data_IF_805054264796
#
_entry.id   IF_805054264796
#
_cell.length_a   1.000
_cell.length_b   1.000
_cell.length_c   1.000
_cell.angle_alpha   90.00
_cell.angle_beta   90.00
_cell.angle_gamma   90.00
#
_symmetry.space_group_name_H-M   'P 1'
#
loop_
_entity.id
_entity.type
_entity.pdbx_description
1 polymer ?
#
# COMPACT_ATOMS: atom_id res chain seq x y z
N UNK A 1 41.92 -11.74 29.61
CA UNK A 1 40.83 -10.74 29.91
C UNK A 1 40.59 -9.58 28.60
N UNK A 2 41.43 -9.32 27.67
CA UNK A 2 41.36 -8.47 26.62
C UNK A 2 40.20 -9.16 25.78
N UNK A 3 40.73 -10.39 25.35
CA UNK A 3 39.57 -11.28 24.69
C UNK A 3 38.16 -11.19 24.62
N UNK A 4 38.19 -11.44 26.16
CA UNK A 4 36.50 -11.32 26.81
C UNK A 4 35.80 -10.10 26.35
N UNK A 5 36.52 -8.92 26.38
CA UNK A 5 35.77 -7.24 26.52
C UNK A 5 35.49 -7.14 25.09
N UNK A 6 36.47 -7.58 24.24
CA UNK A 6 36.17 -7.47 22.76
C UNK A 6 34.44 -8.43 22.19
N UNK A 7 34.66 -9.51 22.59
CA UNK A 7 33.77 -10.49 22.27
C UNK A 7 32.28 -9.46 22.86
N UNK A 8 32.08 -9.50 24.51
CA UNK A 8 31.35 -8.32 24.75
C UNK A 8 30.67 -7.35 24.14
N UNK A 9 31.68 -6.65 23.66
CA UNK A 9 31.23 -5.65 22.41
C UNK A 9 31.04 -5.76 21.47
N UNK A 10 31.06 -6.79 20.54
CA UNK A 10 30.27 -6.94 19.13
C UNK A 10 29.09 -7.40 19.52
N UNK A 11 28.56 -7.78 21.06
CA UNK A 11 27.05 -8.50 21.07
C UNK A 11 26.44 -7.35 21.26
N UNK A 12 26.31 -5.93 22.34
CA UNK A 12 25.66 -5.39 22.15
C UNK A 12 25.22 -4.11 21.02
N UNK A 13 26.16 -3.73 20.08
CA UNK A 13 26.06 -3.32 18.55
C UNK A 13 24.43 -4.25 17.62
N UNK A 14 24.62 -5.12 18.24
CA UNK A 14 23.39 -5.82 17.59
C UNK A 14 21.83 -5.68 17.50
N UNK A 15 22.02 -5.37 19.07
CA UNK A 15 20.86 -4.60 19.28
C UNK A 15 19.77 -3.35 19.17
N UNK A 16 20.45 -2.60 18.29
CA UNK A 16 19.98 -1.45 17.99
C UNK A 16 19.43 -1.12 16.61
N UNK A 17 19.14 -2.32 16.18
CA UNK A 17 18.21 -2.33 14.88
C UNK A 17 16.88 -1.88 15.09
N UNK A 18 16.68 -0.46 14.78
CA UNK A 18 15.84 0.70 14.60
C UNK A 18 14.04 0.00 14.93
N UNK A 19 13.88 0.22 15.79
CA UNK A 19 12.25 0.10 15.76
C UNK A 19 11.43 1.48 14.79
N UNK A 20 11.65 1.38 13.60
CA UNK A 20 10.71 1.83 12.60
C UNK A 20 9.29 2.08 13.34
N UNK A 21 8.83 2.92 13.86
CA UNK A 21 7.39 2.76 14.30
C UNK A 21 6.85 3.14 12.81
N UNK A 22 5.87 2.38 12.45
CA UNK A 22 5.26 2.55 10.81
C UNK A 22 4.43 3.53 10.99
N UNK A 23 5.11 4.81 10.49
CA UNK A 23 4.40 5.59 9.79
C UNK A 23 2.87 5.30 8.83
N UNK A 24 1.47 5.89 9.20
CA UNK A 24 0.68 5.28 7.84
C UNK A 24 1.11 6.34 6.78
N UNK A 25 2.14 5.28 5.57
CA UNK A 25 2.63 5.14 4.78
C UNK A 25 1.48 6.31 3.51
N UNK A 26 2.10 7.13 2.82
CA UNK A 26 0.94 7.53 1.96
C UNK A 26 0.01 6.54 1.04
N UNK A 27 0.76 5.33 1.02
CA UNK A 27 -0.10 4.33 0.94
C UNK A 27 -1.38 3.71 1.45
N UNK A 28 -1.59 3.93 2.74
CA UNK A 28 -2.34 3.61 3.91
C UNK A 28 -3.23 4.28 3.60
N UNK A 29 -3.04 5.59 3.40
CA UNK A 29 -4.21 6.71 3.66
C UNK A 29 -4.73 6.03 1.87
N UNK A 30 -4.44 5.55 1.08
CA UNK A 30 -4.95 5.87 -0.24
C UNK A 30 -5.61 4.52 -0.45
N UNK A 31 -5.39 3.63 0.60
CA UNK A 31 -5.49 1.95 0.38
C UNK A 31 -7.33 1.89 0.00
N UNK A 32 -8.32 2.75 0.78
CA UNK A 32 -9.25 2.78 0.37
C UNK A 32 -10.21 3.13 -0.67
N UNK A 33 -9.65 3.86 -1.62
CA UNK A 33 -9.35 4.23 -3.25
C UNK A 33 -8.68 2.96 -4.37
N UNK A 34 -7.49 2.09 -3.32
CA UNK A 34 -7.76 0.67 -4.14
C UNK A 34 -8.12 -0.11 -4.06
N UNK A 35 -8.84 -0.34 -2.90
CA UNK A 35 -9.53 -1.34 -2.68
C UNK A 35 -10.90 -1.19 -3.68
N UNK A 36 -11.38 0.01 -3.93
CA UNK A 36 -12.67 0.08 -4.38
C UNK A 36 -11.70 0.04 -6.39
N UNK A 37 -11.01 0.26 -6.24
CA UNK A 37 -10.76 -0.16 -7.90
C UNK A 37 -10.61 -1.03 -7.97
N UNK A 38 -9.83 -2.09 -7.26
CA UNK A 38 -9.62 -3.39 -7.40
C UNK A 38 -11.28 -4.25 -7.30
N UNK A 39 -12.00 -3.77 -6.92
CA UNK A 39 -13.28 -4.71 -6.37
C UNK A 39 -13.42 -4.09 -7.80
N UNK A 40 -13.91 -3.22 -8.14
CA UNK A 40 -14.48 -3.45 -10.12
C UNK A 40 -13.42 -4.11 -11.07
N UNK A 41 -11.97 -3.75 -10.76
CA UNK A 41 -11.38 -5.35 -11.88
C UNK A 41 -11.56 -6.28 -11.50
N UNK A 42 -11.99 -6.67 -10.11
CA UNK A 42 -12.59 -8.14 -9.78
C UNK A 42 -13.90 -8.32 -10.56
N UNK A 43 -14.96 -7.42 -10.62
CA UNK A 43 -15.73 -7.27 -11.49
C UNK A 43 -16.00 -7.49 -12.89
N UNK A 44 -14.85 -7.30 -13.52
CA UNK A 44 -14.67 -7.44 -14.89
C UNK A 44 -14.01 -8.37 -15.27
N UNK A 45 -13.74 -9.17 -14.52
CA UNK A 45 -13.25 -10.39 -14.98
C UNK A 45 -14.42 -11.71 -14.91
N UNK A 46 -15.43 -10.74 -13.90
CA UNK A 46 -16.50 -11.99 -14.23
C UNK A 46 -17.55 -11.80 -15.66
N UNK A 47 -18.44 -12.74 -15.89
CA UNK A 47 -19.07 -12.89 -17.19
C UNK A 47 -20.12 -11.69 -17.15
N UNK A 48 -19.82 -11.32 -18.20
CA UNK A 48 -20.71 -9.47 -18.05
C UNK A 48 -21.56 -9.33 -19.36
N UNK A 49 -22.66 -8.59 -19.03
CA UNK A 49 -23.04 -8.45 -20.47
C UNK A 49 -23.20 -7.26 -20.66
N UNK A 50 -22.79 -7.17 -22.42
CA UNK A 50 -22.43 -5.71 -23.02
C UNK A 50 -22.73 -4.22 -21.65
N UNK A 51 -23.78 -4.14 -21.72
CA UNK A 51 -24.13 -3.22 -20.61
C UNK A 51 -23.60 -3.08 -19.72
N UNK A 52 -23.54 -4.31 -19.00
CA UNK A 52 -22.49 -4.23 -17.40
C UNK A 52 -21.18 -3.87 -17.76
N UNK A 53 -20.23 -4.24 -18.41
CA UNK A 53 -19.05 -4.38 -18.76
C UNK A 53 -18.34 -2.90 -19.44
N UNK A 54 -19.05 -2.16 -20.03
CA UNK A 54 -19.55 -0.51 -19.81
C UNK A 54 -19.60 0.42 -19.04
N UNK A 55 -20.43 0.03 -18.50
CA UNK A 55 -20.98 0.58 -16.91
C UNK A 55 -19.92 0.40 -15.89
N UNK A 56 -18.87 -0.91 -16.01
CA UNK A 56 -17.70 -1.02 -15.09
C UNK A 56 -16.59 -0.13 -15.96
N UNK A 57 -16.44 -0.43 -16.76
CA UNK A 57 -15.63 0.61 -17.67
C UNK A 57 -15.09 1.86 -17.15
N UNK A 58 -16.64 2.49 -16.70
CA UNK A 58 -16.52 3.77 -16.95
C UNK A 58 -16.39 4.07 -14.77
N UNK A 59 -17.03 3.13 -14.24
CA UNK A 59 -16.83 3.33 -12.74
C UNK A 59 -15.35 3.14 -12.44
N UNK A 60 -14.47 2.18 -13.11
CA UNK A 60 -13.54 2.30 -13.00
C UNK A 60 -12.29 3.26 -13.66
N UNK A 61 -12.37 3.72 -14.40
CA UNK A 61 -11.84 5.09 -14.96
C UNK A 61 -12.25 6.22 -13.77
N UNK A 62 -13.46 6.72 -13.06
CA UNK A 62 -13.55 7.70 -11.79
C UNK A 62 -13.06 6.43 -10.42
N UNK A 63 -12.73 5.45 -10.38
CA UNK A 63 -12.18 4.67 -9.14
C UNK A 63 -10.42 5.00 -9.33
N UNK A 64 -10.42 4.62 -10.46
CA UNK A 64 -8.45 5.19 -10.69
C UNK A 64 -8.08 6.32 -11.30
N UNK A 65 -9.01 7.19 -11.10
CA UNK A 65 -8.55 8.80 -11.50
C UNK A 65 -8.48 9.45 -9.75
N UNK A 66 -9.56 8.87 -8.78
CA UNK A 66 -9.84 9.00 -7.38
C UNK A 66 -8.25 8.18 -6.56
N UNK A 67 -8.35 7.43 -7.10
CA UNK A 67 -6.81 6.64 -6.01
C UNK A 67 -5.32 7.13 -6.68
N UNK A 68 -5.66 7.68 -8.20
CA UNK A 68 -3.84 8.29 -8.56
C UNK A 68 -4.34 9.84 -8.11
N UNK A 69 -5.63 10.76 -7.64
CA UNK A 69 -5.80 11.63 -6.91
C UNK A 69 -4.83 11.72 -5.38
N UNK A 70 -5.29 10.73 -4.76
CA UNK A 70 -4.83 10.60 -3.29
C UNK A 70 -3.28 10.12 -3.21
N UNK A 71 -2.84 9.47 -4.09
CA UNK A 71 -1.61 9.19 -4.08
C UNK A 71 -0.59 10.26 -4.30
N UNK A 72 -1.10 11.10 -5.31
CA UNK A 72 -0.48 12.44 -5.37
C UNK A 72 -0.80 13.66 -4.34
N UNK A 73 -1.47 13.07 -3.88
CA UNK A 73 -1.30 13.83 -2.27
C UNK A 73 -2.77 14.99 -2.58
N UNK A 74 -3.64 15.14 -3.84
CA UNK A 74 -4.43 15.91 -4.28
C UNK A 74 -5.87 15.75 -3.58
N UNK A 75 -5.80 14.54 -3.05
CA UNK A 75 -7.26 14.19 -1.94
C UNK A 75 -6.84 14.19 -0.68
N UNK A 76 -7.48 15.27 0.37
CA UNK A 76 -7.19 15.23 2.01
C UNK A 76 -7.87 13.97 2.41
#
# INVERSE_FOLDING_TARGET
MIKLVTIVSLCVLVMHSSLVEAQPSKQSKCAKYKTKLDNIQSKQRQPNSVKRSNKLKEQELKAFKKWRKCQQGKLK
#
